data_IF_273780303333
#
_entry.id   IF_273780303333
#
_cell.length_a   1.000
_cell.length_b   1.000
_cell.length_c   1.000
_cell.angle_alpha   90.00
_cell.angle_beta   90.00
_cell.angle_gamma   90.00
#
_symmetry.space_group_name_H-M   'P 1'
#
loop_
_entity.id
_entity.type
_entity.pdbx_description
1 polymer ?
#
# COMPACT_ATOMS: atom_id res chain seq x y z
N UNK A 1 -9.11 6.23 18.75
CA UNK A 1 -9.29 6.74 17.08
C UNK A 1 -8.04 6.18 16.21
N UNK A 2 -8.23 5.22 15.34
CA UNK A 2 -6.53 4.91 14.58
C UNK A 2 -7.04 5.42 13.28
N UNK A 3 -5.96 5.77 12.66
CA UNK A 3 -5.52 6.08 11.14
C UNK A 3 -4.89 5.40 10.41
N UNK A 4 -5.47 5.07 8.90
CA UNK A 4 -4.40 4.30 8.05
C UNK A 4 -4.15 5.13 6.87
N UNK A 5 -3.22 4.75 6.28
CA UNK A 5 -2.93 5.24 4.75
C UNK A 5 -3.14 4.11 4.16
N UNK A 6 -3.48 4.43 3.23
CA UNK A 6 -3.53 3.37 2.27
C UNK A 6 -2.77 3.87 1.03
N UNK A 7 -1.86 3.49 0.67
CA UNK A 7 -0.62 3.39 -0.87
C UNK A 7 -0.99 3.05 -1.73
N UNK A 8 -1.58 3.43 -3.22
CA UNK A 8 -1.49 2.58 -4.19
C UNK A 8 -0.25 2.70 -4.59
N UNK A 9 0.15 1.62 -5.37
CA UNK A 9 1.33 1.58 -6.05
C UNK A 9 0.99 0.58 -6.88
N UNK A 10 1.85 0.23 -8.38
CA UNK A 10 2.27 -0.30 -9.32
C UNK A 10 3.51 -0.89 -9.33
N UNK A 11 3.73 -2.18 -9.89
CA UNK A 11 4.96 -2.92 -10.39
C UNK A 11 6.11 -2.53 -9.89
N UNK A 12 7.07 -2.09 -9.86
CA UNK A 12 8.30 -1.68 -9.67
C UNK A 12 7.85 -0.37 -8.96
N UNK A 13 6.80 0.37 -8.55
CA UNK A 13 6.99 1.45 -7.67
C UNK A 13 6.90 1.05 -6.22
N UNK A 14 6.97 -0.43 -5.96
CA UNK A 14 6.78 -0.69 -4.24
C UNK A 14 8.14 -0.68 -3.90
N UNK A 15 9.39 -0.16 -4.34
CA UNK A 15 10.62 -0.39 -4.38
C UNK A 15 10.74 1.37 -4.11
N UNK A 16 9.89 2.16 -3.98
CA UNK A 16 9.91 3.59 -4.28
C UNK A 16 9.05 4.23 -3.51
N UNK A 17 8.10 3.51 -2.73
CA UNK A 17 6.98 3.83 -1.78
C UNK A 17 7.64 4.18 -0.74
N UNK A 18 8.56 3.63 0.19
CA UNK A 18 9.07 4.01 1.46
C UNK A 18 9.16 5.52 1.78
N UNK A 19 9.57 6.70 0.54
CA UNK A 19 9.14 8.01 0.71
C UNK A 19 8.20 8.51 1.70
N UNK A 20 6.67 7.64 1.05
CA UNK A 20 5.59 7.83 1.82
C UNK A 20 5.45 7.36 3.32
N UNK A 21 6.44 6.81 3.76
CA UNK A 21 5.92 5.87 4.84
C UNK A 21 7.03 6.58 6.05
N UNK A 22 6.59 7.17 7.29
CA UNK A 22 7.10 7.74 8.14
C UNK A 22 7.59 6.53 9.45
N UNK A 23 7.83 6.44 10.51
CA UNK A 23 8.84 6.03 11.15
C UNK A 23 7.33 6.01 12.06
N UNK A 24 7.17 4.37 12.48
CA UNK A 24 6.25 3.90 13.38
C UNK A 24 5.54 5.23 14.39
N UNK A 25 4.23 5.58 14.28
CA UNK A 25 3.75 6.15 15.17
C UNK A 25 2.62 5.72 15.67
N UNK A 26 2.21 5.95 17.01
CA UNK A 26 0.94 5.16 17.18
C UNK A 26 -0.32 5.54 17.34
N UNK A 27 -1.22 4.23 16.79
CA UNK A 27 -2.55 4.88 16.23
C UNK A 27 -2.42 4.53 14.84
N UNK A 28 -1.00 5.21 14.05
CA UNK A 28 -1.20 5.14 12.64
C UNK A 28 -0.28 3.54 11.92
N UNK A 29 -1.16 3.25 10.70
CA UNK A 29 -0.81 2.04 10.18
C UNK A 29 -1.41 2.48 8.50
N UNK A 30 -0.38 1.25 7.92
CA UNK A 30 -0.10 1.77 6.62
C UNK A 30 -0.69 0.74 5.56
N UNK A 31 -1.57 0.55 4.64
CA UNK A 31 -1.82 -0.28 3.86
C UNK A 31 -1.31 -0.46 2.67
N UNK A 32 -0.66 -0.61 2.01
CA UNK A 32 0.09 -0.42 0.60
C UNK A 32 -0.86 -1.68 -0.35
N UNK A 33 -1.76 -1.29 -1.09
CA UNK A 33 -2.37 -1.89 -2.52
C UNK A 33 -1.46 -2.16 -3.50
N UNK A 34 -0.82 -2.94 -3.59
CA UNK A 34 0.31 -3.33 -4.69
C UNK A 34 -0.06 -3.89 -6.05
N UNK A 35 -0.61 -2.92 -7.04
CA UNK A 35 -1.12 -3.66 -8.38
C UNK A 35 0.25 -3.93 -9.44
N UNK A 36 -0.17 -5.49 -9.85
CA UNK A 36 0.79 -6.17 -10.72
C UNK A 36 0.16 -6.27 -11.73
N UNK A 37 0.64 -5.76 -13.05
CA UNK A 37 0.63 -5.43 -14.22
C UNK A 37 0.49 -6.75 -14.64
N UNK A 38 -0.34 -7.41 -16.03
CA UNK A 38 0.12 -8.36 -16.21
C UNK A 38 1.64 -9.14 -17.04
N UNK A 39 2.46 -8.54 -17.26
CA UNK A 39 3.89 -8.80 -17.70
C UNK A 39 4.77 -8.39 -16.63
N UNK A 40 4.28 -8.11 -15.72
CA UNK A 40 5.20 -7.52 -14.60
C UNK A 40 5.15 -9.53 -13.43
N UNK A 41 6.66 -9.48 -13.56
CA UNK A 41 7.02 -10.29 -12.57
C UNK A 41 7.36 -10.13 -11.14
N UNK A 42 6.56 -10.23 -9.87
CA UNK A 42 6.67 -9.60 -8.69
C UNK A 42 8.27 -10.13 -8.32
N UNK A 43 8.94 -9.28 -7.69
CA UNK A 43 10.14 -9.64 -7.19
C UNK A 43 10.07 -9.49 -5.52
N UNK A 44 11.20 -9.81 -4.96
CA UNK A 44 10.67 -9.56 -3.09
C UNK A 44 10.76 -8.47 -2.65
N UNK A 45 10.01 -8.81 -1.86
CA UNK A 45 9.29 -6.84 -0.88
C UNK A 45 10.67 -6.37 -0.06
N UNK A 46 10.53 -4.95 -0.26
CA UNK A 46 11.71 -4.14 0.31
C UNK A 46 11.62 -4.56 1.57
N UNK A 47 12.70 -4.64 2.22
CA UNK A 47 12.83 -5.26 4.10
C UNK A 47 12.29 -3.61 4.60
N UNK A 48 12.55 -2.67 4.33
CA UNK A 48 11.92 -1.10 4.82
C UNK A 48 10.40 -1.54 4.95
N UNK A 49 9.66 -2.07 4.07
CA UNK A 49 8.29 -2.68 4.03
C UNK A 49 7.68 -3.84 5.07
N UNK A 50 8.92 -4.83 5.34
CA UNK A 50 8.22 -5.63 6.58
C UNK A 50 8.25 -5.15 7.89
N UNK A 51 7.21 -4.39 8.36
CA UNK A 51 6.92 -3.63 9.35
C UNK A 51 5.46 -4.33 9.97
N UNK A 52 5.32 -4.47 11.32
CA UNK A 52 4.39 -4.39 12.17
C UNK A 52 3.01 -3.78 12.08
N UNK A 53 3.32 -2.29 11.33
CA UNK A 53 1.96 -1.38 11.22
C UNK A 53 1.80 -1.29 10.13
N UNK A 54 2.79 -2.04 8.86
CA UNK A 54 2.62 -2.00 7.54
C UNK A 54 1.64 -3.49 6.76
N UNK A 55 0.63 -3.63 6.37
CA UNK A 55 -0.15 -4.24 5.93
C UNK A 55 0.13 -4.06 4.09
N UNK A 56 0.21 -5.17 3.27
CA UNK A 56 0.64 -5.62 2.03
C UNK A 56 -0.41 -6.24 1.35
N UNK A 57 -1.35 -5.85 0.78
CA UNK A 57 -2.32 -6.32 -0.48
C UNK A 57 -2.15 -6.46 -1.86
N UNK A 58 -1.96 -7.24 -2.32
CA UNK A 58 -1.79 -7.57 -3.72
C UNK A 58 -3.10 -7.38 -4.90
N UNK A 59 -3.25 -7.26 -5.96
CA UNK A 59 -4.27 -7.51 -7.28
C UNK A 59 -3.75 -7.16 -8.62
N UNK A 60 -4.37 -7.66 -9.24
CA UNK A 60 -3.99 -8.27 -10.73
C UNK A 60 -4.52 -7.16 -11.77
N UNK A 61 -3.66 -6.74 -12.34
CA UNK A 61 -4.10 -5.68 -13.76
C UNK A 61 -3.99 -4.60 -13.51
N UNK A 62 -4.19 -3.48 -13.91
CA UNK A 62 -3.79 -1.93 -14.32
C UNK A 62 -4.99 -0.75 -13.57
N UNK A 63 -4.79 0.14 -13.81
CA UNK A 63 -5.71 0.78 -13.41
C UNK A 63 -5.98 1.66 -11.90
N UNK A 64 -5.79 2.82 -11.90
CA UNK A 64 -5.90 3.27 -10.58
C UNK A 64 -7.06 3.24 -9.86
N UNK A 65 -8.52 3.94 -10.60
CA UNK A 65 -9.35 3.23 -9.58
C UNK A 65 -9.92 2.14 -9.28
N UNK A 66 -9.03 1.13 -10.04
CA UNK A 66 -9.38 -0.11 -9.23
C UNK A 66 -8.42 -0.42 -8.11
N UNK A 67 -7.64 0.18 -8.05
CA UNK A 67 -6.16 -0.26 -6.94
C UNK A 67 -6.70 0.56 -6.04
N UNK A 68 -7.28 1.59 -5.70
CA UNK A 68 -8.25 2.68 -4.76
C UNK A 68 -9.19 2.08 -4.05
N UNK A 69 -9.60 1.55 -5.11
CA UNK A 69 -11.24 0.34 -4.93
C UNK A 69 -10.81 -0.65 -3.96
N UNK A 70 -9.87 -1.63 -4.33
CA UNK A 70 -8.97 -2.92 -3.75
C UNK A 70 -8.41 -2.47 -2.02
N UNK A 71 -7.37 -0.92 -2.30
CA UNK A 71 -7.68 -0.85 -1.03
C UNK A 71 -8.67 0.33 0.06
N UNK A 72 -9.31 0.58 -0.42
CA UNK A 72 -10.76 0.63 0.35
C UNK A 72 -11.28 -0.28 0.69
N UNK A 73 -11.59 -1.38 0.15
CA UNK A 73 -12.01 -2.83 0.64
C UNK A 73 -11.49 -3.24 1.71
N UNK A 74 -10.04 -3.44 2.00
CA UNK A 74 -9.48 -3.79 2.74
C UNK A 74 -8.52 -2.70 3.77
N UNK A 75 -9.35 -1.95 3.90
CA UNK A 75 -9.14 -1.14 4.97
C UNK A 75 -10.10 -1.29 5.68
N UNK A 76 -9.43 -0.92 7.42
CA UNK A 76 -9.62 -1.35 8.69
C UNK A 76 -10.03 -0.01 9.92
N UNK A 77 -9.19 1.07 9.94
CA UNK A 77 -8.92 2.30 10.67
C UNK A 77 -10.61 2.85 10.96
N UNK A 78 -10.47 3.72 11.50
CA UNK A 78 -11.79 4.76 11.65
C UNK A 78 -11.57 5.69 10.68
N UNK A 79 -9.78 6.34 10.73
CA UNK A 79 -10.21 7.14 9.47
C UNK A 79 -8.96 6.94 8.46
N UNK A 80 -9.34 6.79 7.04
CA UNK A 80 -8.03 6.63 5.78
C UNK A 80 -7.45 7.33 4.63
N UNK A 81 -6.62 7.47 4.82
CA UNK A 81 -6.24 8.52 3.77
C UNK A 81 -5.14 7.89 2.84
N UNK A 82 -5.98 8.12 1.89
CA UNK A 82 -5.38 7.93 -0.03
C UNK A 82 -4.03 8.33 -0.53
N UNK A 83 -2.97 8.18 -0.52
CA UNK A 83 -2.22 8.57 -1.64
C UNK A 83 -1.84 7.51 -2.82
N UNK A 84 -1.05 8.23 -3.45
CA UNK A 84 -0.90 7.43 -4.63
C UNK A 84 1.01 7.99 -4.92
N UNK A 85 1.51 6.81 -5.62
CA UNK A 85 3.13 6.80 -5.71
C UNK A 85 2.95 7.27 -6.85
#
# INVERSE_FOLDING_TARGET
>A
MTLEVLVCTIDNGINNIDRLILAPIEGVSYLISWQHSPDFTPTDMPESLQRNDIKIVTLQGRGLSRNRNHAIRHASADICLITDD
#
